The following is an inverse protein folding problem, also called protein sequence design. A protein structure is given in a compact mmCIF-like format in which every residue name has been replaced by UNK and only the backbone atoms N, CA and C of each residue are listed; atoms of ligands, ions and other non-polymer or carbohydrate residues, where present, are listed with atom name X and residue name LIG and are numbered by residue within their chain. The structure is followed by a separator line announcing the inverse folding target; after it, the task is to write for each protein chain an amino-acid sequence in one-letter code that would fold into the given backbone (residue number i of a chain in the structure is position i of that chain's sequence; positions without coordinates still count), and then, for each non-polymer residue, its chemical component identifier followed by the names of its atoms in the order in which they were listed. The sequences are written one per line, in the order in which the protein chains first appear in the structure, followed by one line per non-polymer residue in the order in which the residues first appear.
data_IF_641583391728
#
_entry.id   IF_641583391728
#
_cell.length_a   1.000
_cell.length_b   1.000
_cell.length_c   1.000
_cell.angle_alpha   90.00
_cell.angle_beta   90.00
_cell.angle_gamma   90.00
#
_symmetry.space_group_name_H-M   'P 1'
#
loop_
_entity.id
_entity.type
_entity.pdbx_description
1 polymer ?
#
# COMPACT_ATOMS: atom_id res chain seq x y z
N UNK A 1 -10.10 63.48 27.49
CA UNK A 1 -11.45 62.69 26.81
C UNK A 1 -10.92 61.65 25.50
N UNK A 2 -10.85 60.11 25.76
CA UNK A 2 -10.63 59.20 24.99
C UNK A 2 -9.42 58.57 25.32
N UNK A 3 -10.13 57.64 26.14
CA UNK A 3 -9.69 56.11 26.85
C UNK A 3 -9.40 54.52 25.64
N UNK A 4 -8.15 54.27 26.00
CA UNK A 4 -8.01 52.76 25.75
C UNK A 4 -7.91 51.91 24.57
N UNK A 5 -6.76 51.58 24.07
CA UNK A 5 -6.50 50.43 23.21
C UNK A 5 -5.03 49.85 23.13
N UNK A 6 -4.47 49.57 24.29
CA UNK A 6 -3.18 48.82 23.83
C UNK A 6 -3.31 47.10 24.06
N UNK A 7 -3.60 46.79 22.38
CA UNK A 7 -3.53 45.52 22.37
C UNK A 7 -2.24 44.51 22.15
N UNK A 8 -2.59 43.59 23.59
CA UNK A 8 -0.93 43.13 23.66
C UNK A 8 -1.40 41.89 23.05
N UNK A 9 -0.64 40.68 22.26
CA UNK A 9 -1.02 40.10 21.27
C UNK A 9 -0.45 38.94 22.60
N UNK A 10 -1.26 38.35 23.32
CA UNK A 10 -0.76 36.84 23.78
C UNK A 10 -0.35 36.46 22.78
N UNK A 11 0.66 35.94 22.69
CA UNK A 11 1.09 34.66 22.33
C UNK A 11 1.07 33.43 22.87
N UNK A 12 -0.09 32.85 22.25
CA UNK A 12 -1.01 31.58 22.72
C UNK A 12 -0.04 30.29 22.78
N UNK A 13 0.66 30.16 23.89
CA UNK A 13 1.63 28.44 23.38
C UNK A 13 0.55 27.88 23.10
N UNK A 14 0.23 27.35 21.75
CA UNK A 14 -0.10 25.87 21.35
C UNK A 14 0.57 24.76 22.01
N UNK A 15 -0.11 24.03 22.56
CA UNK A 15 0.30 22.89 23.42
C UNK A 15 0.58 21.77 22.54
N UNK A 16 -0.28 21.65 21.96
CA UNK A 16 -0.43 21.02 20.47
C UNK A 16 0.65 20.87 19.03
N UNK A 17 1.58 21.42 19.30
CA UNK A 17 2.76 21.41 18.40
C UNK A 17 3.11 20.36 19.22
N UNK A 18 2.98 19.39 19.46
CA UNK A 18 3.83 18.10 19.79
C UNK A 18 5.14 17.68 18.76
N UNK A 19 6.13 18.11 19.35
CA UNK A 19 7.25 17.50 18.71
C UNK A 19 7.20 16.26 18.50
N UNK A 20 7.18 15.80 17.27
CA UNK A 20 7.80 14.60 16.64
C UNK A 20 9.07 13.86 16.37
N UNK A 21 10.14 14.48 17.24
CA UNK A 21 11.22 14.13 17.53
C UNK A 21 11.54 12.75 18.70
N UNK A 22 10.82 11.48 18.58
CA UNK A 22 11.30 10.50 19.70
C UNK A 22 10.92 8.84 19.17
N UNK A 23 10.92 8.86 18.22
CA UNK A 23 10.48 7.05 18.03
C UNK A 23 11.84 7.08 16.84
N UNK A 24 12.81 6.29 17.05
CA UNK A 24 13.88 6.02 16.35
C UNK A 24 13.56 4.60 14.93
N UNK A 25 12.47 4.99 14.70
CA UNK A 25 11.73 3.68 13.22
C UNK A 25 11.44 4.84 12.49
N UNK A 26 12.11 4.89 11.49
CA UNK A 26 11.69 5.39 10.37
C UNK A 26 10.72 4.55 9.68
N UNK A 27 9.34 4.71 10.27
CA UNK A 27 7.83 3.92 9.38
C UNK A 27 7.60 4.82 8.06
N UNK A 28 7.81 4.34 6.64
CA UNK A 28 8.23 4.25 5.73
C UNK A 28 6.30 4.09 4.99
N UNK A 29 6.13 4.98 4.58
CA UNK A 29 4.18 5.05 4.21
C UNK A 29 3.72 4.20 3.25
N UNK A 30 3.05 3.73 3.76
CA UNK A 30 2.19 2.94 3.13
C UNK A 30 1.42 3.30 1.48
N UNK A 31 1.49 4.37 1.40
CA UNK A 31 1.13 4.90 0.08
C UNK A 31 2.35 4.40 -0.70
N UNK A 32 3.20 4.56 -0.56
CA UNK A 32 5.10 4.64 -1.45
C UNK A 32 4.73 3.01 -1.23
N UNK A 33 4.60 2.56 -0.43
CA UNK A 33 5.11 0.78 -0.60
C UNK A 33 4.20 0.92 -1.41
N UNK A 34 2.52 0.68 -1.26
CA UNK A 34 1.61 0.52 -2.32
C UNK A 34 2.01 0.87 -3.86
N UNK A 35 2.52 1.97 -4.06
CA UNK A 35 2.92 2.90 -5.70
C UNK A 35 4.21 1.85 -6.28
N UNK A 36 5.52 1.23 -4.85
CA UNK A 36 6.63 0.53 -5.43
C UNK A 36 5.96 -1.00 -6.01
N UNK A 37 5.22 -1.28 -5.37
CA UNK A 37 4.84 -3.04 -5.57
C UNK A 37 3.93 -3.02 -7.04
N UNK A 38 3.05 -1.56 -7.64
CA UNK A 38 2.17 -1.58 -7.82
C UNK A 38 3.21 -1.34 -9.57
N UNK A 39 4.21 -0.06 -9.28
CA UNK A 39 4.97 0.38 -10.81
C UNK A 39 5.63 -1.05 -10.65
N UNK A 40 6.59 -1.64 -10.15
CA UNK A 40 7.29 -3.02 -10.28
C UNK A 40 6.13 -4.05 -11.53
N UNK A 41 4.90 -3.91 -11.08
CA UNK A 41 3.66 -5.32 -11.26
C UNK A 41 3.80 -4.65 -13.20
N UNK A 42 3.55 -2.94 -13.38
CA UNK A 42 3.35 -2.83 -14.37
C UNK A 42 4.35 -2.27 -15.13
N UNK A 43 5.69 -2.10 -14.70
CA UNK A 43 6.73 -1.62 -15.69
C UNK A 43 7.69 -2.86 -15.76
N UNK A 44 7.89 -3.68 -14.75
CA UNK A 44 8.72 -4.69 -14.59
C UNK A 44 8.60 -5.91 -15.18
N UNK A 45 7.42 -6.74 -14.50
CA UNK A 45 6.80 -7.58 -14.64
C UNK A 45 5.58 -7.91 -16.25
N UNK A 46 5.33 -6.22 -16.18
CA UNK A 46 4.32 -6.35 -18.08
C UNK A 46 2.89 -6.91 -17.36
N UNK A 47 2.36 -6.85 -15.86
CA UNK A 47 1.34 -7.36 -15.66
C UNK A 47 0.71 -5.97 -14.64
N UNK A 48 -0.42 -5.26 -14.83
CA UNK A 48 -0.78 -4.04 -13.58
C UNK A 48 -1.53 -5.16 -13.25
N UNK A 49 -1.79 -4.82 -11.51
CA UNK A 49 -2.45 -5.09 -10.71
C UNK A 49 -2.87 -4.60 -9.37
N UNK A 50 -3.32 -5.10 -8.83
CA UNK A 50 -3.94 -4.14 -7.58
C UNK A 50 -3.93 -4.52 -6.61
N UNK A 51 -3.17 -3.89 -5.38
CA UNK A 51 -2.75 -4.43 -4.01
C UNK A 51 -3.73 -4.34 -3.21
N UNK A 52 -4.43 -5.82 -2.84
CA UNK A 52 -5.12 -5.88 -1.95
C UNK A 52 -5.03 -6.17 -0.31
N UNK A 53 -3.61 -6.26 0.20
CA UNK A 53 -3.06 -6.01 1.32
C UNK A 53 -1.74 -6.01 1.55
N UNK A 54 -1.70 -5.02 3.38
CA UNK A 54 -0.46 -5.25 3.23
C UNK A 54 -0.46 -5.60 4.51
N UNK A 55 0.74 -5.96 5.01
CA UNK A 55 1.60 -6.32 6.24
C UNK A 55 2.49 -5.83 6.78
N UNK A 56 2.77 -4.81 7.79
CA UNK A 56 4.17 -4.87 8.16
C UNK A 56 4.65 -5.45 9.10
N UNK A 57 6.02 -5.93 8.86
CA UNK A 57 6.39 -6.65 9.73
C UNK A 57 8.17 -6.23 10.47
N UNK A 58 8.15 -5.42 11.68
CA UNK A 58 9.30 -4.98 11.80
C UNK A 58 10.07 -4.13 11.06
N UNK A 59 11.14 -4.95 10.42
CA UNK A 59 11.20 -3.83 9.19
C UNK A 59 11.04 -4.04 7.70
N UNK A 60 10.17 -5.45 7.33
CA UNK A 60 9.71 -5.30 6.20
C UNK A 60 8.16 -5.28 5.95
N UNK A 61 7.65 -4.94 4.78
CA UNK A 61 6.44 -5.03 3.77
C UNK A 61 5.85 -6.43 3.69
N UNK A 62 5.14 -7.19 3.58
CA UNK A 62 4.54 -8.20 3.15
C UNK A 62 3.43 -7.65 2.13
N UNK A 63 2.99 -7.52 1.02
CA UNK A 63 2.14 -6.85 0.47
C UNK A 63 1.54 -8.20 -0.62
N UNK A 64 0.12 -8.14 -0.44
CA UNK A 64 -0.56 -9.11 -1.53
C UNK A 64 -0.86 -8.06 -3.00
N UNK A 65 -0.77 -8.72 -3.78
CA UNK A 65 -1.36 -7.91 -4.95
C UNK A 65 -1.82 -9.08 -6.16
N UNK A 66 -3.24 -8.60 -6.22
CA UNK A 66 -4.03 -9.25 -7.34
C UNK A 66 -3.59 -8.87 -9.13
N UNK A 67 -3.13 -9.96 -9.18
CA UNK A 67 -3.17 -9.53 -10.99
C UNK A 67 -3.91 -10.46 -12.09
N UNK A 68 -4.34 -9.95 -13.37
CA UNK A 68 -5.42 -10.65 -14.03
C UNK A 68 -4.26 -11.50 -14.92
N UNK A 69 -4.50 -12.45 -15.50
CA UNK A 69 -3.84 -13.86 -15.96
C UNK A 69 -4.48 -14.19 -16.93
N UNK A 70 -3.69 -13.97 -18.24
CA UNK A 70 -4.24 -14.21 -19.67
C UNK A 70 -4.04 -15.96 -19.76
N UNK A 71 -4.29 -16.73 -19.83
CA UNK A 71 -4.20 -17.74 -20.17
C UNK A 71 -4.76 -18.22 -22.04
N UNK A 72 -3.35 -18.57 -22.47
CA UNK A 72 -4.37 -18.90 -23.93
C UNK A 72 -5.12 -19.42 -24.17
N UNK A 73 -5.84 -20.88 -23.31
CA UNK A 73 -6.61 -21.35 -23.12
C UNK A 73 -8.22 -21.08 -23.09
N UNK A 74 -8.06 -19.86 -22.04
CA UNK A 74 -9.15 -19.49 -21.91
C UNK A 74 -9.56 -18.46 -22.53
N UNK A 75 -8.55 -17.72 -23.75
CA UNK A 75 -8.93 -16.71 -24.38
C UNK A 75 -9.89 -17.28 -25.66
N UNK A 76 -9.55 -18.65 -25.71
CA UNK A 76 -10.47 -19.87 -26.56
C UNK A 76 -12.39 -19.68 -26.13
N UNK A 77 -12.21 -19.59 -25.18
CA UNK A 77 -13.65 -19.63 -24.54
C UNK A 77 -13.87 -17.86 -23.97
N UNK A 78 -13.75 -16.65 -24.33
CA UNK A 78 -14.02 -16.08 -23.36
C UNK A 78 -14.08 -15.53 -22.31
N UNK A 79 -13.75 -16.61 -21.21
CA UNK A 79 -13.60 -15.82 -20.23
C UNK A 79 -12.39 -15.74 -19.46
N UNK A 80 -11.75 -14.22 -19.48
CA UNK A 80 -11.08 -13.52 -19.06
C UNK A 80 -11.07 -13.16 -17.36
N UNK A 81 -11.20 -14.22 -16.58
CA UNK A 81 -11.57 -14.52 -15.26
C UNK A 81 -10.60 -14.97 -14.10
N UNK A 82 -9.30 -15.07 -15.11
CA UNK A 82 -8.40 -15.73 -14.38
C UNK A 82 -7.21 -14.80 -13.24
N UNK A 83 -7.26 -14.56 -12.07
CA UNK A 83 -6.58 -14.13 -11.13
C UNK A 83 -5.49 -14.42 -10.23
N UNK A 84 -4.11 -14.11 -9.89
CA UNK A 84 -3.34 -14.67 -9.83
C UNK A 84 -3.20 -13.78 -8.26
N UNK A 85 -2.90 -14.13 -7.39
CA UNK A 85 -2.57 -13.28 -6.39
C UNK A 85 -0.81 -13.81 -5.78
N UNK A 86 -0.36 -12.25 -5.48
CA UNK A 86 1.17 -12.50 -5.38
C UNK A 86 1.47 -12.04 -4.42
N UNK A 87 2.29 -12.85 -3.22
CA UNK A 87 3.02 -11.62 -1.97
C UNK A 87 4.44 -11.36 -2.99
N UNK A 88 4.89 -10.22 -2.27
CA UNK A 88 5.88 -9.16 -2.30
C UNK A 88 6.44 -9.17 -0.88
N UNK A 89 7.47 -9.35 -0.99
CA UNK A 89 8.26 -8.75 0.47
C UNK A 89 9.11 -7.81 -0.29
N UNK A 90 8.64 -6.56 0.33
CA UNK A 90 9.82 -4.97 0.74
C UNK A 90 10.41 -4.58 1.79
N UNK A 91 11.61 -3.94 1.49
CA UNK A 91 12.04 -3.63 2.77
C UNK A 91 11.85 -2.27 3.54
N UNK A 92 12.65 -1.34 4.58
CA UNK A 92 12.14 -0.25 4.42
C UNK A 92 12.99 0.56 3.68
N UNK A 93 13.62 0.27 2.60
CA UNK A 93 14.12 1.21 1.63
C UNK A 93 13.92 1.42 0.73
N UNK A 94 12.18 0.85 0.73
CA UNK A 94 11.56 0.81 -0.46
C UNK A 94 12.09 -0.71 -1.94
N UNK A 95 13.57 -1.34 -1.57
CA UNK A 95 13.45 -2.25 -2.43
C UNK A 95 13.27 -3.54 -2.24
N UNK A 96 12.32 -4.14 -3.25
CA UNK A 96 11.84 -5.11 -3.50
C UNK A 96 12.45 -6.47 -3.44
N UNK A 97 12.77 -6.96 -2.22
CA UNK A 97 13.38 -7.89 -2.27
C UNK A 97 12.81 -9.79 -2.70
N UNK A 98 11.49 -10.28 -3.17
CA UNK A 98 10.99 -11.15 -3.91
C UNK A 98 9.33 -10.96 -3.99
N UNK A 99 9.32 -11.58 -5.02
CA UNK A 99 7.63 -11.97 -5.29
C UNK A 99 7.27 -13.42 -5.38
N UNK A 100 6.37 -13.99 -5.22
CA UNK A 100 5.80 -14.99 -5.37
C UNK A 100 4.53 -15.14 -6.24
N UNK A 101 4.24 -16.47 -6.48
CA UNK A 101 2.90 -16.47 -7.40
C UNK A 101 2.08 -16.97 -5.57
N UNK A 102 1.29 -17.20 -5.31
CA UNK A 102 0.28 -17.50 -3.82
C UNK A 102 -1.06 -18.15 -4.54
N UNK A 103 -1.55 -18.02 -4.97
CA UNK A 103 -3.02 -18.54 -5.75
C UNK A 103 -3.27 -18.37 -6.85
N UNK A 104 -4.23 -19.02 -7.37
CA UNK A 104 -4.60 -18.78 -9.04
C UNK A 104 -6.14 -18.98 -8.79
N UNK A 105 -6.83 -17.92 -8.82
CA UNK A 105 -8.32 -18.16 -8.57
C UNK A 105 -9.60 -17.17 -9.87
N UNK A 106 -10.76 -17.59 -10.21
CA UNK A 106 -11.88 -17.50 -11.11
C UNK A 106 -11.92 -16.15 -10.04
N UNK A 107 -12.27 -15.16 -11.14
CA UNK A 107 -12.69 -14.35 -10.87
C UNK A 107 -14.22 -13.52 -10.20
N UNK A 108 -14.57 -14.59 -10.24
CA UNK A 108 -16.00 -15.06 -9.74
C UNK A 108 -16.21 -15.61 -8.57
N UNK A 109 -15.11 -16.39 -8.02
CA UNK A 109 -15.17 -17.07 -6.85
C UNK A 109 -15.06 -15.96 -5.80
N UNK A 110 -16.27 -15.55 -5.40
CA UNK A 110 -16.42 -14.85 -4.25
C UNK A 110 -17.00 -15.96 -3.13
N UNK A 111 -15.76 -16.86 -2.44
CA UNK A 111 -16.43 -17.37 -1.48
C UNK A 111 -16.76 -16.22 -0.03
N UNK A 112 -17.62 -15.55 0.12
CA UNK A 112 -17.78 -14.97 1.45
C UNK A 112 -18.37 -15.79 2.67
N UNK A 113 -17.03 -16.55 3.44
CA UNK A 113 -17.32 -17.03 4.25
C UNK A 113 -15.96 -18.32 5.32
N UNK A 114 -15.18 -17.24 5.60
CA UNK A 114 -14.04 -17.58 6.14
C UNK A 114 -14.03 -16.44 7.28
N UNK A 115 -14.99 -16.23 8.30
CA UNK A 115 -14.85 -14.62 8.85
C UNK A 115 -14.30 -16.30 10.63
#
# INVERSE_FOLDING_TARGET
MGKLGESRAHHEHDPRRKNLSRWGEVCLNIIEVVATVENFFNDVIKKPGVVIGVLRDTDIYKVQIEVPEEVEYMRRRAKDDLLAIYEVVVDSDLEILSFERKHLRERTSINIGDV
#
